data_IF_601350753601
#
_entry.id   IF_601350753601
#
_cell.length_a   1.000
_cell.length_b   1.000
_cell.length_c   1.000
_cell.angle_alpha   90.00
_cell.angle_beta   90.00
_cell.angle_gamma   90.00
#
_symmetry.space_group_name_H-M   'P 1'
#
loop_
_entity.id
_entity.type
_entity.pdbx_description
1 polymer ?
#
# COMPACT_ATOMS: atom_id res chain seq x y z
N UNK A 1 -23.50 -17.17 -34.57
CA UNK A 1 -23.52 -17.34 -33.03
C UNK A 1 -22.37 -16.63 -32.97
N UNK A 2 -23.10 -15.98 -31.55
CA UNK A 2 -21.69 -14.82 -31.46
C UNK A 2 -20.84 -15.59 -30.04
N UNK A 3 -19.73 -16.10 -30.19
CA UNK A 3 -18.63 -16.37 -29.69
C UNK A 3 -18.02 -15.48 -28.54
N UNK A 4 -18.00 -15.50 -27.51
CA UNK A 4 -18.26 -14.31 -26.41
C UNK A 4 -16.18 -14.66 -26.26
N UNK A 5 -15.63 -14.52 -27.08
CA UNK A 5 -14.40 -13.82 -26.90
C UNK A 5 -14.37 -12.48 -26.01
N UNK A 6 -14.38 -12.99 -24.63
CA UNK A 6 -14.18 -11.93 -23.58
C UNK A 6 -12.65 -11.78 -22.90
N UNK A 7 -12.13 -10.53 -23.86
CA UNK A 7 -11.05 -9.48 -23.83
C UNK A 7 -10.71 -9.71 -22.37
N UNK A 8 -9.36 -10.71 -22.17
CA UNK A 8 -8.85 -10.72 -21.21
C UNK A 8 -7.01 -9.94 -21.40
N UNK A 9 -8.08 -8.85 -20.72
CA UNK A 9 -6.80 -7.40 -20.66
C UNK A 9 -6.44 -7.94 -19.19
N UNK A 10 -4.60 -8.25 -19.82
CA UNK A 10 -4.24 -7.93 -18.22
C UNK A 10 -4.56 -6.90 -17.88
N UNK A 11 -4.76 -6.79 -16.46
CA UNK A 11 -4.98 -5.66 -15.55
C UNK A 11 -3.42 -5.50 -15.43
N UNK A 12 -2.70 -4.35 -16.24
CA UNK A 12 -1.26 -3.36 -16.34
C UNK A 12 -1.46 -3.04 -14.55
N UNK A 13 -1.18 -4.24 -13.67
CA UNK A 13 -0.32 -3.15 -12.73
C UNK A 13 0.33 -2.19 -13.09
N UNK A 14 0.01 -1.04 -12.51
CA UNK A 14 1.04 0.03 -12.18
C UNK A 14 1.52 0.01 -11.26
N UNK A 15 2.62 -0.73 -11.57
CA UNK A 15 4.12 -1.09 -10.76
C UNK A 15 3.98 0.44 -9.96
N UNK A 16 3.71 0.08 -8.82
CA UNK A 16 3.87 1.91 -8.03
C UNK A 16 5.58 2.21 -8.01
N UNK A 17 5.51 3.25 -8.67
CA UNK A 17 6.96 4.07 -8.82
C UNK A 17 7.86 4.29 -7.70
N UNK A 18 7.11 3.59 -6.98
CA UNK A 18 7.81 4.03 -5.20
C UNK A 18 7.98 2.11 -4.58
N UNK A 19 7.95 1.52 -5.41
CA UNK A 19 8.44 0.03 -4.91
C UNK A 19 9.63 -0.32 -6.07
N UNK A 20 9.99 0.59 -7.15
CA UNK A 20 11.19 0.45 -7.74
C UNK A 20 12.18 1.62 -6.83
N UNK A 21 11.55 2.76 -6.81
CA UNK A 21 12.45 3.73 -5.99
C UNK A 21 12.95 3.68 -4.70
N UNK A 22 12.25 2.33 -3.81
CA UNK A 22 13.11 1.33 -2.69
C UNK A 22 14.10 0.83 -2.87
N UNK A 23 14.05 0.17 -4.14
CA UNK A 23 15.21 -0.57 -4.37
C UNK A 23 16.76 -0.14 -4.22
N UNK A 24 16.98 1.23 -4.04
CA UNK A 24 18.43 1.22 -4.37
C UNK A 24 19.25 1.84 -3.38
N UNK A 25 19.15 1.13 -1.79
CA UNK A 25 19.66 2.13 -0.66
C UNK A 25 20.07 0.18 0.03
N UNK A 26 21.43 0.29 0.43
CA UNK A 26 21.90 -0.95 1.28
C UNK A 26 21.62 0.16 2.68
N UNK A 27 20.39 -0.27 3.45
CA UNK A 27 20.50 0.02 5.08
C UNK A 27 20.02 -0.99 5.77
N UNK A 28 20.59 -0.83 6.93
CA UNK A 28 21.03 -1.86 8.26
C UNK A 28 19.75 -2.03 9.16
N UNK A 29 18.34 -1.62 8.17
CA UNK A 29 17.07 -1.98 9.07
C UNK A 29 16.19 -2.85 8.05
N UNK A 30 16.59 -3.55 7.41
CA UNK A 30 15.57 -4.05 6.43
C UNK A 30 14.08 -4.58 6.95
N UNK A 31 13.48 -4.81 8.27
CA UNK A 31 12.60 -4.62 8.62
C UNK A 31 11.67 -3.22 8.25
N UNK A 32 12.71 -2.45 8.58
CA UNK A 32 11.84 -1.00 8.75
C UNK A 32 10.81 -0.82 7.41
N UNK A 33 12.03 -1.01 6.46
CA UNK A 33 11.98 -1.18 4.91
C UNK A 33 10.93 -1.94 4.64
N UNK A 34 10.50 -3.06 5.08
CA UNK A 34 9.45 -4.02 4.93
C UNK A 34 7.86 -3.64 5.34
N UNK A 35 8.28 -2.99 6.61
CA UNK A 35 6.77 -2.38 7.26
C UNK A 35 6.44 -1.24 6.61
N UNK A 36 7.08 -0.25 5.67
CA UNK A 36 6.91 0.93 4.94
C UNK A 36 6.31 0.40 3.41
N UNK A 37 6.86 -0.44 3.11
CA UNK A 37 6.39 -1.62 1.84
C UNK A 37 5.25 -2.26 1.63
N UNK A 38 4.43 -2.65 3.26
CA UNK A 38 3.55 -3.34 3.91
C UNK A 38 2.67 -2.29 3.96
N UNK A 39 3.25 -1.22 4.16
CA UNK A 39 1.77 -0.43 4.96
C UNK A 39 1.55 0.59 3.43
N UNK A 40 2.23 0.50 2.59
CA UNK A 40 1.98 1.54 1.09
C UNK A 40 0.97 0.28 0.65
N UNK A 41 1.36 -1.22 0.52
CA UNK A 41 0.38 -1.97 -0.25
C UNK A 41 -1.08 -2.00 0.21
N UNK A 42 -1.05 -1.82 1.69
CA UNK A 42 -2.32 -1.63 2.17
C UNK A 42 -2.86 -0.20 1.90
N UNK A 43 -2.31 0.58 1.51
CA UNK A 43 -3.13 1.82 1.35
C UNK A 43 -3.33 1.67 -0.08
N UNK A 44 -2.70 1.16 -1.13
CA UNK A 44 -3.40 1.38 -2.56
C UNK A 44 -3.94 0.25 -2.92
N UNK A 45 -4.08 -1.18 -2.27
CA UNK A 45 -5.60 -1.96 -2.44
C UNK A 45 -6.77 -2.28 -1.46
N UNK A 46 -6.24 -0.95 -0.86
CA UNK A 46 -7.73 -0.99 0.11
C UNK A 46 -7.78 -1.70 1.33
N UNK A 47 -6.57 -2.61 1.44
CA UNK A 47 -6.81 -3.63 2.20
C UNK A 47 -7.29 -3.92 4.19
N UNK A 48 -8.36 -4.10 4.64
CA UNK A 48 -8.93 -4.34 6.00
C UNK A 48 -7.18 -4.14 6.74
N UNK A 49 -7.25 -3.15 7.30
CA UNK A 49 -5.87 -2.97 8.86
C UNK A 49 -6.06 -4.68 9.54
N UNK A 50 -7.10 -5.38 9.60
CA UNK A 50 -7.16 -6.17 10.35
C UNK A 50 -6.25 -7.51 9.82
N UNK A 51 -5.72 -7.53 8.37
CA UNK A 51 -4.98 -8.20 8.25
C UNK A 51 -2.84 -7.90 8.44
N UNK A 52 -3.02 -6.80 8.60
CA UNK A 52 -1.89 -6.37 9.39
C UNK A 52 -1.65 -7.35 10.55
N UNK A 53 -2.13 -7.62 11.17
CA UNK A 53 -2.22 -8.39 12.54
C UNK A 53 -2.09 -9.70 12.74
N UNK A 54 -2.39 -10.48 11.13
CA UNK A 54 -2.20 -11.56 10.92
C UNK A 54 -1.07 -11.85 10.62
N UNK A 55 -0.54 -10.75 9.31
CA UNK A 55 0.74 -11.07 8.60
C UNK A 55 1.94 -11.11 9.61
N UNK A 56 1.56 -9.98 10.71
CA UNK A 56 2.86 -10.55 11.35
C UNK A 56 3.47 -11.56 12.32
N UNK A 57 2.37 -12.31 12.02
CA UNK A 57 2.80 -13.64 12.87
C UNK A 57 2.67 -14.47 11.60
N UNK A 58 2.10 -14.34 10.45
CA UNK A 58 2.62 -15.46 9.05
C UNK A 58 3.80 -15.43 9.07
N UNK A 59 4.20 -14.24 8.53
CA UNK A 59 5.92 -14.19 7.97
C UNK A 59 6.90 -14.92 8.29
N UNK A 60 6.79 -14.59 10.23
CA UNK A 60 8.10 -15.39 10.11
C UNK A 60 7.96 -17.39 10.43
N UNK A 61 6.19 -17.86 10.25
CA UNK A 61 5.99 -18.53 9.91
C UNK A 61 6.00 -19.21 8.57
N UNK A 62 6.18 -18.64 7.47
CA UNK A 62 6.08 -18.74 6.25
C UNK A 62 7.72 -18.48 5.52
N UNK A 63 8.44 -17.93 6.38
CA UNK A 63 9.60 -17.59 6.21
C UNK A 63 10.62 -17.21 7.50
N UNK A 64 10.93 -19.17 7.80
CA UNK A 64 11.42 -19.07 9.12
C UNK A 64 13.24 -18.92 8.93
N UNK A 65 13.64 -18.36 7.87
CA UNK A 65 14.93 -18.27 7.69
C UNK A 65 15.37 -16.34 7.48
N UNK A 66 14.42 -16.28 7.04
CA UNK A 66 14.37 -14.72 6.93
C UNK A 66 14.26 -13.89 8.23
N UNK A 67 15.54 -13.49 8.65
CA UNK A 67 15.73 -12.48 9.68
C UNK A 67 14.70 -11.19 9.57
N UNK A 68 14.50 -10.59 8.72
CA UNK A 68 13.65 -9.81 7.77
C UNK A 68 12.12 -10.09 8.64
N UNK A 69 11.56 -11.16 7.85
CA UNK A 69 10.46 -11.69 8.26
C UNK A 69 10.51 -12.00 9.89
N UNK A 70 11.49 -12.43 10.78
CA UNK A 70 11.30 -13.05 11.85
C UNK A 70 10.94 -11.44 12.85
N UNK A 71 11.84 -10.30 12.34
CA UNK A 71 11.61 -9.41 13.01
C UNK A 71 10.61 -7.98 12.38
N UNK A 72 9.72 -8.90 11.72
CA UNK A 72 8.75 -7.90 11.16
C UNK A 72 7.63 -8.15 12.28
N UNK A 73 7.35 -6.64 12.43
CA UNK A 73 6.04 -6.45 13.21
C UNK A 73 5.42 -4.96 13.02
N UNK A 74 4.33 -5.05 12.57
CA UNK A 74 3.31 -4.60 11.43
C UNK A 74 1.85 -4.86 11.56
N UNK A 75 1.81 -4.69 13.20
CA UNK A 75 0.56 -4.87 13.82
C UNK A 75 -0.68 -3.22 13.06
N UNK A 76 -1.98 -3.42 13.32
CA UNK A 76 -2.80 -2.66 12.90
C UNK A 76 -2.71 -1.02 13.65
N UNK A 77 -2.33 -0.95 14.63
CA UNK A 77 -1.50 0.49 15.13
C UNK A 77 -0.58 1.32 14.40
N UNK A 78 0.26 0.26 14.52
CA UNK A 78 1.69 0.37 13.27
C UNK A 78 1.73 1.03 12.00
N UNK A 79 1.06 -0.39 11.07
CA UNK A 79 0.54 0.13 9.86
C UNK A 79 -0.42 1.50 9.43
N UNK A 80 -1.28 1.80 10.63
CA UNK A 80 -2.08 3.03 10.56
C UNK A 80 -1.16 3.74 10.67
N UNK A 81 -0.66 4.30 11.66
CA UNK A 81 0.49 5.31 12.08
C UNK A 81 1.40 5.90 10.73
N UNK A 82 1.61 4.35 10.27
CA UNK A 82 3.18 4.70 8.96
C UNK A 82 2.16 4.91 8.18
N UNK A 83 0.83 5.23 7.30
CA UNK A 83 0.52 5.62 6.24
C UNK A 83 -0.41 6.96 6.56
N UNK A 84 -0.93 7.42 8.05
CA UNK A 84 -1.49 8.20 8.52
C UNK A 84 -0.61 9.23 8.75
N UNK A 85 0.71 9.33 9.74
CA UNK A 85 1.32 10.08 10.03
C UNK A 85 2.93 10.20 9.52
N UNK A 86 3.42 8.91 9.52
CA UNK A 86 4.60 8.71 9.00
C UNK A 86 5.01 9.26 7.28
N UNK A 87 4.00 8.65 6.53
CA UNK A 87 4.29 9.17 5.12
C UNK A 87 3.16 10.07 4.49
N UNK A 88 2.08 10.13 5.25
CA UNK A 88 1.11 11.12 4.86
C UNK A 88 1.24 12.44 3.97
N UNK A 89 2.18 13.01 5.09
CA UNK A 89 2.94 14.62 4.70
C UNK A 89 3.82 14.18 3.67
N UNK A 90 4.82 14.18 3.30
CA UNK A 90 5.38 13.27 1.75
C UNK A 90 4.37 13.05 0.78
N UNK A 91 3.23 11.97 0.93
CA UNK A 91 2.67 12.23 -0.28
C UNK A 91 1.30 13.08 -0.42
N UNK A 92 1.19 14.13 0.76
CA UNK A 92 0.14 15.00 0.40
C UNK A 92 1.22 16.03 -0.64
N UNK A 93 2.54 16.78 0.12
CA UNK A 93 3.14 17.12 -0.87
C UNK A 93 3.66 16.84 -1.94
N UNK A 94 4.23 15.68 -2.25
CA UNK A 94 4.13 15.18 -3.68
C UNK A 94 2.81 15.44 -4.83
N UNK A 95 2.16 15.02 -4.11
CA UNK A 95 0.17 15.09 -4.82
C UNK A 95 0.14 17.23 -4.94
N UNK A 96 0.20 17.80 -4.04
CA UNK A 96 -0.03 19.31 -4.14
C UNK A 96 0.83 19.66 -4.89
N UNK A 97 2.37 18.88 -5.65
CA UNK A 97 3.12 19.69 -6.69
C UNK A 97 2.66 19.48 -7.90
N UNK A 98 2.01 18.38 -7.77
CA UNK A 98 1.90 17.67 -9.16
C UNK A 98 0.49 18.38 -9.44
N UNK A 99 -0.72 18.71 -8.48
CA UNK A 99 -1.70 19.52 -8.64
C UNK A 99 -1.35 20.71 -9.19
N UNK A 100 -0.44 21.28 -9.47
CA UNK A 100 -0.33 22.73 -9.06
C UNK A 100 0.07 22.84 -10.92
N UNK A 101 0.26 21.98 -11.57
CA UNK A 101 1.08 21.63 -13.09
C UNK A 101 0.26 21.14 -14.17
N UNK A 102 -1.05 20.50 -13.57
CA UNK A 102 -1.98 19.33 -14.23
C UNK A 102 -3.40 19.78 -14.24
N UNK A 103 -3.92 19.73 -14.93
CA UNK A 103 -5.74 19.87 -14.73
C UNK A 103 -6.04 18.51 -14.45
N UNK A 104 -6.95 19.41 -13.43
CA UNK A 104 -7.47 18.30 -12.73
C UNK A 104 -9.45 17.69 -12.82
N UNK A 105 -9.61 16.86 -12.25
CA UNK A 105 -11.05 17.28 -12.23
C UNK A 105 -11.54 16.50 -10.94
N UNK A 106 -12.21 17.14 -9.46
CA UNK A 106 -12.86 16.43 -9.07
C UNK A 106 -13.95 16.12 -8.90
N UNK A 107 -14.46 14.57 -8.60
CA UNK A 107 -15.40 13.85 -8.29
C UNK A 107 -16.05 14.18 -7.05
N UNK A 108 -17.33 14.61 -6.89
CA UNK A 108 -17.96 14.75 -5.46
C UNK A 108 -18.99 13.55 -5.71
N UNK A 109 -18.70 12.65 -4.70
CA UNK A 109 -20.40 11.84 -4.20
C UNK A 109 -20.66 12.06 -3.29
N UNK A 110 -21.99 12.45 -3.17
CA UNK A 110 -22.96 12.44 -2.62
C UNK A 110 -23.76 11.27 -1.46
N UNK A 111 -23.34 9.88 -1.50
CA UNK A 111 -23.97 9.16 -1.19
C UNK A 111 -24.62 9.35 0.64
N UNK A 112 -25.79 8.72 0.26
CA UNK A 112 -26.58 9.61 1.72
C UNK A 112 -26.60 7.87 2.68
N UNK A 113 -25.82 7.83 3.52
CA UNK A 113 -25.87 6.01 4.13
C UNK A 113 -26.99 6.39 4.82
N UNK A 114 -28.32 5.94 5.20
CA UNK A 114 -29.60 6.05 5.95
C UNK A 114 -28.87 4.42 7.37
N UNK A 115 -28.57 4.78 8.13
CA UNK A 115 -28.28 4.04 9.52
C UNK A 115 -29.99 3.58 9.44
N UNK A 116 -30.07 1.93 9.47
CA UNK A 116 -31.32 1.40 10.02
C UNK A 116 -30.58 0.73 11.39
#
# INVERSE_FOLDING_TARGET
MKQLHQVYQPYHYPQPQIVEQLKSEKHEIDFIRAEIIWSLMKAEHDLPFLISDHASKADSIMFPDSATAGNFISGRTKTTYTITDGLSHEFQESLVNILKNTVFSLMIDESNKKYG
#
